data_IF_420005278796
#
_entry.id   IF_420005278796
#
_cell.length_a   1.000
_cell.length_b   1.000
_cell.length_c   1.000
_cell.angle_alpha   90.00
_cell.angle_beta   90.00
_cell.angle_gamma   90.00
#
_symmetry.space_group_name_H-M   'P 1'
#
loop_
_entity.id
_entity.type
_entity.pdbx_description
1 polymer ?
#
# COMPACT_ATOMS: atom_id res chain seq x y z
N UNK A 1 3.99 -16.60 -7.48
CA UNK A 1 3.70 -15.56 -6.29
C UNK A 1 4.90 -15.92 -5.48
N UNK A 2 5.76 -14.78 -5.35
CA UNK A 2 6.71 -14.58 -4.78
C UNK A 2 6.40 -13.46 -3.39
N UNK A 3 7.15 -13.78 -2.26
CA UNK A 3 6.88 -13.50 -1.17
C UNK A 3 8.68 -12.73 -0.83
N UNK A 4 8.72 -11.25 -0.67
CA UNK A 4 9.91 -10.85 -0.78
C UNK A 4 9.88 -10.22 1.00
N UNK A 5 10.17 -10.82 1.39
CA UNK A 5 10.24 -10.83 2.74
C UNK A 5 11.07 -9.58 3.09
N UNK A 6 12.50 -9.59 2.35
CA UNK A 6 12.79 -7.68 2.82
C UNK A 6 11.87 -6.59 2.80
N UNK A 7 10.88 -6.65 1.63
CA UNK A 7 9.90 -5.68 0.78
C UNK A 7 9.25 -5.52 2.13
N UNK A 8 8.96 -7.11 3.11
CA UNK A 8 7.95 -6.73 4.15
C UNK A 8 8.32 -6.10 5.52
N UNK A 9 10.03 -6.57 5.44
CA UNK A 9 10.26 -5.93 6.79
C UNK A 9 10.95 -4.37 6.51
N UNK A 10 11.04 -4.22 5.50
CA UNK A 10 11.19 -2.64 5.01
C UNK A 10 9.88 -1.69 5.16
N UNK A 11 9.13 -2.65 4.62
CA UNK A 11 7.62 -1.70 4.69
C UNK A 11 7.11 -1.78 6.27
N UNK A 12 7.12 -2.37 6.80
CA UNK A 12 6.95 -2.19 8.93
C UNK A 12 7.95 -1.23 9.47
N UNK A 13 9.34 -1.29 8.96
CA UNK A 13 10.08 -0.44 9.46
C UNK A 13 9.73 0.67 8.78
N UNK A 14 9.42 1.45 8.03
CA UNK A 14 9.25 2.70 6.83
C UNK A 14 7.79 3.14 7.75
N UNK A 15 6.90 2.17 7.97
CA UNK A 15 4.92 2.84 7.68
C UNK A 15 5.05 2.96 9.37
N UNK A 16 5.68 1.94 10.39
CA UNK A 16 5.21 2.36 11.72
C UNK A 16 5.39 0.49 12.36
N UNK A 17 6.73 0.34 12.54
CA UNK A 17 6.90 -1.00 13.72
C UNK A 17 6.02 -1.37 14.65
N UNK A 18 5.78 -0.33 15.09
CA UNK A 18 4.72 0.05 17.04
C UNK A 18 3.53 -0.99 16.29
N UNK A 19 2.86 -0.77 15.39
CA UNK A 19 1.63 -0.78 14.32
C UNK A 19 1.70 -2.38 13.46
N UNK A 20 2.93 -3.26 13.43
CA UNK A 20 3.12 -3.96 12.42
C UNK A 20 2.49 -4.62 11.94
N UNK A 21 1.57 -5.65 13.08
CA UNK A 21 0.26 -6.38 12.33
C UNK A 21 -0.66 -5.79 11.40
N UNK A 22 -1.15 -4.46 11.84
CA UNK A 22 -2.25 -3.72 11.49
C UNK A 22 -1.40 -3.07 9.61
N UNK A 23 -0.27 -2.85 10.01
CA UNK A 23 0.65 -2.73 8.39
C UNK A 23 0.69 -3.49 7.22
N UNK A 24 0.81 -5.08 8.05
CA UNK A 24 0.90 -6.26 6.90
C UNK A 24 -0.62 -7.07 6.55
N UNK A 25 -1.33 -6.58 7.32
CA UNK A 25 -2.61 -7.05 7.47
C UNK A 25 -3.40 -5.78 6.37
N UNK A 26 -3.26 -4.62 6.42
CA UNK A 26 -3.80 -3.31 5.29
C UNK A 26 -3.10 -3.66 3.86
N UNK A 27 -1.70 -4.45 3.91
CA UNK A 27 -0.91 -4.55 2.78
C UNK A 27 -1.51 -5.85 2.17
N UNK A 28 -1.94 -7.00 2.90
CA UNK A 28 -2.73 -7.88 2.26
C UNK A 28 -4.05 -7.93 1.69
N UNK A 29 -4.55 -6.60 2.24
CA UNK A 29 -6.21 -6.72 2.14
C UNK A 29 -6.16 -5.95 0.30
N UNK A 30 -5.41 -5.09 0.69
CA UNK A 30 -4.72 -4.26 -0.85
C UNK A 30 -4.51 -5.00 -1.49
N UNK A 31 -3.63 -5.87 -1.76
CA UNK A 31 -3.02 -6.84 -2.59
C UNK A 31 -4.21 -8.04 -3.08
N UNK A 32 -4.78 -8.02 -2.27
CA UNK A 32 -5.94 -9.47 -2.91
C UNK A 32 -7.09 -8.25 -3.50
N UNK A 33 -7.35 -7.11 -3.41
CA UNK A 33 -7.88 -6.24 -3.89
C UNK A 33 -7.52 -5.70 -5.10
N UNK A 34 -6.17 -5.82 -5.56
CA UNK A 34 -5.97 -5.25 -6.21
C UNK A 34 -5.57 -6.28 -7.40
N UNK A 35 -5.34 -8.10 -6.94
CA UNK A 35 -5.76 -9.24 -7.84
C UNK A 35 -7.04 -8.99 -8.19
N UNK A 36 -8.42 -8.91 -7.22
CA UNK A 36 -9.69 -8.88 -7.73
C UNK A 36 -10.32 -8.15 -9.18
N UNK A 37 -9.51 -7.02 -8.98
CA UNK A 37 -9.89 -5.70 -10.06
C UNK A 37 -9.13 -6.60 -10.91
N UNK A 38 -7.67 -7.34 -11.14
CA UNK A 38 -6.87 -7.71 -12.53
C UNK A 38 -8.11 -8.59 -13.01
N UNK A 39 -8.45 -9.66 -12.10
CA UNK A 39 -9.62 -10.23 -12.76
C UNK A 39 -10.80 -9.70 -13.12
N UNK A 40 -11.64 -8.95 -12.72
CA UNK A 40 -12.22 -8.51 -13.36
C UNK A 40 -12.22 -7.54 -14.60
N UNK A 41 -11.28 -7.46 -14.83
CA UNK A 41 -10.60 -6.96 -15.83
C UNK A 41 -10.40 -7.65 -17.26
N UNK A 42 -10.08 -8.89 -16.79
CA UNK A 42 -9.56 -9.83 -17.47
C UNK A 42 -7.85 -9.84 -18.32
N UNK A 43 -7.39 -9.67 -17.35
CA UNK A 43 -5.93 -8.94 -17.55
C UNK A 43 -5.09 -10.35 -17.33
N UNK A 44 -4.15 -10.76 -17.76
CA UNK A 44 -3.20 -11.66 -17.41
C UNK A 44 -2.59 -11.25 -16.97
N UNK A 45 -2.25 -12.22 -15.80
CA UNK A 45 -1.22 -11.57 -14.15
C UNK A 45 0.13 -12.77 -14.82
N UNK A 46 0.88 -12.41 -14.66
CA UNK A 46 2.49 -13.13 -15.16
C UNK A 46 3.01 -13.40 -13.78
N UNK A 47 2.89 -12.57 -13.21
CA UNK A 47 3.66 -12.35 -11.89
C UNK A 47 3.45 -11.58 -10.61
N UNK A 48 3.40 -12.23 -9.36
CA UNK A 48 2.84 -11.05 -8.08
C UNK A 48 4.31 -11.01 -7.08
N UNK A 49 4.56 -9.93 -6.48
CA UNK A 49 5.44 -9.89 -5.96
C UNK A 49 4.89 -9.50 -4.71
N UNK A 50 4.67 -9.98 -3.63
CA UNK A 50 4.09 -9.40 -2.25
C UNK A 50 5.26 -8.87 -1.21
N UNK A 51 5.24 -7.72 -1.41
CA UNK A 51 6.97 -6.80 -0.29
C UNK A 51 5.66 -6.00 -0.13
N UNK A 52 4.44 -5.41 0.92
CA UNK A 52 4.12 -5.04 1.29
C UNK A 52 4.52 -3.38 0.53
N UNK A 53 4.72 -2.07 0.68
CA UNK A 53 4.57 -1.04 -0.27
C UNK A 53 5.62 -1.05 -1.27
N UNK A 54 6.02 -2.30 -1.61
CA UNK A 54 7.16 -2.34 -2.56
C UNK A 54 6.49 -3.71 -3.38
N UNK A 55 4.93 -4.40 -2.94
CA UNK A 55 4.48 -5.21 -3.87
C UNK A 55 4.25 -4.60 -5.20
N UNK A 56 4.31 -5.70 -6.10
CA UNK A 56 3.89 -5.52 -7.77
C UNK A 56 3.21 -6.28 -8.60
N UNK A 57 2.74 -6.08 -9.14
CA UNK A 57 1.96 -7.38 -9.76
C UNK A 57 2.06 -7.20 -11.52
N UNK A 58 2.78 -8.06 -12.01
CA UNK A 58 3.29 -7.80 -13.95
C UNK A 58 2.22 -8.74 -14.64
N UNK A 59 2.02 -7.83 -15.26
CA UNK A 59 0.84 -8.22 -16.45
C UNK A 59 1.43 -8.32 -17.68
N UNK A 60 0.68 -9.26 -18.63
CA UNK A 60 0.72 -9.46 -20.20
C UNK A 60 1.00 -8.44 -20.40
N UNK A 61 2.12 -8.08 -21.88
CA UNK A 61 2.93 -7.32 -21.93
C UNK A 61 1.87 -6.02 -22.79
N UNK A 62 1.65 -4.70 -22.58
CA UNK A 62 0.67 -3.52 -22.52
C UNK A 62 0.82 -2.43 -21.39
N UNK A 63 0.42 -1.58 -21.92
CA UNK A 63 0.46 -0.04 -20.67
C UNK A 63 -0.65 -0.26 -19.51
N UNK A 64 -1.14 -1.11 -19.03
CA UNK A 64 -1.36 -1.21 -17.86
C UNK A 64 -0.84 -1.20 -16.18
N UNK A 65 0.01 -0.18 -16.20
CA UNK A 65 0.84 -0.46 -15.11
C UNK A 65 -0.05 0.90 -14.34
N UNK A 66 -0.78 1.58 -15.22
CA UNK A 66 -1.53 2.22 -14.32
C UNK A 66 -2.66 1.70 -13.06
N UNK A 67 -2.88 0.15 -13.49
CA UNK A 67 -3.58 -0.20 -12.38
C UNK A 67 -3.06 -0.68 -10.83
N UNK A 68 -1.72 -0.39 -11.03
CA UNK A 68 -1.15 -0.48 -9.74
C UNK A 68 -1.14 0.85 -8.96
N UNK A 69 -2.16 2.19 -9.28
CA UNK A 69 -2.02 2.90 -8.59
C UNK A 69 -3.90 2.31 -7.88
N UNK A 70 -4.71 1.73 -8.32
CA UNK A 70 -5.97 1.44 -7.67
C UNK A 70 -5.57 1.12 -6.47
N UNK A 71 -5.55 0.38 -6.00
CA UNK A 71 -4.65 -0.55 -4.98
C UNK A 71 -4.53 0.63 -3.44
N UNK A 72 -3.29 1.34 -4.20
CA UNK A 72 -2.91 2.96 -3.21
C UNK A 72 -4.04 3.74 -3.05
N UNK A 73 -4.80 4.27 -4.30
CA UNK A 73 -5.89 5.05 -4.41
C UNK A 73 -7.25 4.53 -3.65
N UNK A 74 -7.16 3.61 -3.49
CA UNK A 74 -8.60 2.71 -2.47
C UNK A 74 -8.27 2.76 -1.35
N UNK A 75 -6.83 2.46 -0.46
CA UNK A 75 -7.03 2.40 0.70
C UNK A 75 -6.47 4.14 1.11
N UNK A 76 -6.38 4.80 0.03
CA UNK A 76 -6.13 6.06 0.43
C UNK A 76 -7.85 6.85 1.01
N UNK A 77 -8.57 6.40 -0.17
CA UNK A 77 -10.00 7.44 -0.12
C UNK A 77 -10.44 6.53 1.10
N UNK A 78 -10.04 5.71 1.40
CA UNK A 78 -11.22 4.77 2.37
C UNK A 78 -10.61 5.31 3.56
N UNK A 79 -8.97 4.94 3.87
CA UNK A 79 -8.40 5.87 5.00
C UNK A 79 -9.03 7.22 5.23
N UNK A 80 -8.86 7.94 4.02
CA UNK A 80 -9.59 9.44 4.55
C UNK A 80 -10.62 9.57 4.99
N UNK A 81 -11.72 8.96 4.33
CA UNK A 81 -13.17 8.62 4.73
C UNK A 81 -13.29 8.09 5.71
N UNK A 82 -12.83 7.32 6.71
CA UNK A 82 -12.73 7.03 7.94
C UNK A 82 -12.21 7.67 9.23
N UNK A 83 -11.51 8.82 8.73
CA UNK A 83 -11.03 10.07 9.68
C UNK A 83 -11.66 10.85 10.08
N UNK A 84 -11.33 10.76 11.80
CA UNK A 84 -11.92 12.01 11.98
C UNK A 84 -11.26 13.22 11.99
N UNK A 85 -11.68 14.50 11.59
CA UNK A 85 -10.82 15.89 11.54
C UNK A 85 -10.02 16.22 12.30
N UNK A 86 -10.09 15.58 13.79
CA UNK A 86 -9.87 16.76 15.13
C UNK A 86 -8.81 15.61 15.36
N UNK A 87 -8.43 14.64 14.79
CA UNK A 87 -7.59 13.35 16.02
C UNK A 87 -6.39 13.12 15.07
N UNK A 88 -5.51 14.29 14.26
CA UNK A 88 -4.47 13.71 13.07
C UNK A 88 -3.62 15.06 13.32
N UNK A 89 -2.64 15.53 13.66
CA UNK A 89 -1.13 16.30 13.75
C UNK A 89 -0.72 15.69 12.01
N UNK A 90 -0.86 16.40 11.36
CA UNK A 90 -0.01 15.92 9.86
C UNK A 90 1.36 15.48 10.10
N UNK A 91 2.42 15.95 10.89
CA UNK A 91 3.41 15.49 11.19
C UNK A 91 3.99 14.33 11.92
N UNK A 92 2.77 13.76 12.63
CA UNK A 92 2.35 12.63 13.36
C UNK A 92 2.61 11.18 12.34
N UNK A 93 2.05 11.78 10.84
CA UNK A 93 1.79 10.70 10.03
C UNK A 93 3.05 10.60 9.04
N UNK A 94 4.28 11.54 9.39
CA UNK A 94 5.82 10.75 9.32
C UNK A 94 6.50 9.88 10.19
N UNK A 95 5.89 10.21 11.21
CA UNK A 95 7.02 9.67 12.50
C UNK A 95 6.20 8.03 12.39
N UNK A 96 7.08 7.13 12.03
CA UNK A 96 6.88 5.78 12.20
C UNK A 96 6.59 4.89 13.79
N UNK A 97 6.94 6.03 14.47
CA UNK A 97 6.84 6.34 16.22
C UNK A 97 5.60 6.08 17.25
N UNK A 98 5.25 7.48 16.16
CA UNK A 98 3.75 8.53 16.63
C UNK A 98 2.56 7.24 17.16
N UNK A 99 2.13 7.54 17.90
CA UNK A 99 0.59 6.64 19.05
C UNK A 99 -0.67 6.80 18.48
N UNK A 100 -1.22 6.36 17.88
CA UNK A 100 -2.83 7.28 17.45
C UNK A 100 -3.75 6.50 18.17
N UNK A 101 -5.02 7.40 18.63
CA UNK A 101 -6.18 6.24 18.99
C UNK A 101 -6.93 5.85 18.42
N UNK A 102 -6.70 6.12 16.65
CA UNK A 102 -7.14 4.90 15.87
C UNK A 102 -6.43 4.78 14.79
N UNK A 103 -5.42 3.66 15.16
CA UNK A 103 -4.15 3.51 14.24
C UNK A 103 -4.42 2.82 12.88
N UNK A 104 -5.94 2.23 12.69
CA UNK A 104 -6.49 1.92 11.33
C UNK A 104 -6.32 3.03 10.35
N UNK A 105 -7.08 3.65 10.14
CA UNK A 105 -7.35 4.82 8.94
C UNK A 105 -6.19 5.64 8.77
N UNK A 106 -5.45 5.87 9.53
CA UNK A 106 -3.50 6.14 9.91
C UNK A 106 -3.13 5.57 9.64
N UNK A 107 -2.84 3.98 9.19
CA UNK A 107 -1.59 3.56 8.55
C UNK A 107 -2.37 2.89 7.43
N UNK A 108 -3.60 2.80 7.11
CA UNK A 108 -4.29 3.09 5.71
C UNK A 108 -3.72 4.09 4.79
N UNK A 109 -4.24 5.42 5.13
CA UNK A 109 -3.25 6.63 4.85
C UNK A 109 -1.53 6.31 4.76
N UNK A 110 -1.28 5.93 5.68
CA UNK A 110 0.13 5.90 5.68
C UNK A 110 0.99 5.10 4.29
N UNK A 111 0.34 3.86 4.51
CA UNK A 111 0.46 2.75 3.75
C UNK A 111 0.55 2.93 2.05
N UNK A 112 -0.86 3.72 1.87
CA UNK A 112 -0.95 4.08 0.74
C UNK A 112 0.16 5.39 -0.25
N UNK A 113 -0.27 6.19 1.07
CA UNK A 113 0.94 7.61 0.57
C UNK A 113 2.56 7.13 0.14
N UNK A 114 3.42 5.90 1.37
CA UNK A 114 4.17 5.27 1.09
C UNK A 114 4.56 4.62 -0.50
N UNK A 115 3.10 3.82 -0.73
CA UNK A 115 3.05 3.10 -1.80
C UNK A 115 3.19 3.95 -2.78
N UNK A 116 2.40 4.93 -2.96
CA UNK A 116 2.68 6.03 -4.25
C UNK A 116 3.67 6.07 -4.58
N UNK A 117 4.48 6.84 -3.46
CA UNK A 117 5.90 7.59 -3.44
C UNK A 117 6.72 6.56 -4.52
N UNK A 118 6.85 5.01 -3.65
CA UNK A 118 7.65 3.46 -4.18
C UNK A 118 6.90 3.64 -5.54
N UNK A 119 6.11 3.86 -5.98
CA UNK A 119 5.54 3.61 -6.98
C UNK A 119 6.16 4.96 -8.14
N UNK A 120 5.81 6.12 -7.65
CA UNK A 120 6.33 7.38 -8.75
C UNK A 120 7.81 6.89 -8.87
N UNK A 121 8.35 6.82 -7.72
CA UNK A 121 9.64 6.36 -7.65
C UNK A 121 10.46 5.45 -8.68
N UNK A 122 9.72 4.22 -8.65
CA UNK A 122 10.38 3.16 -9.73
C UNK A 122 9.28 3.24 -11.35
N UNK A 123 8.32 3.87 -11.28
CA UNK A 123 7.59 3.83 -12.69
C UNK A 123 8.00 5.62 -13.44
N UNK A 124 8.10 6.65 -12.55
CA UNK A 124 8.27 7.93 -13.32
C UNK A 124 10.02 8.54 -12.93
N UNK A 125 10.60 7.88 -12.82
CA UNK A 125 12.53 7.71 -12.66
C UNK A 125 12.98 7.35 -14.25
N UNK A 126 11.55 6.80 -15.12
CA UNK A 126 12.61 5.72 -16.45
C UNK A 126 12.20 6.79 -17.58
#
# INVERSE_FOLDING_TARGET
MFLDITGIIFTVLIVSPRYWFLVLSISLIELIFSIFITIVFHFGVTEVIAGGIFSSIVWTPGKKEFLQLVGPLFLLITGLGSLNRNEILWFDLINPLASYKKPWPVMMIKTAIFRLIVFFFFFTGN
#
